data_IF_004656734661
#
_entry.id   IF_004656734661
#
_cell.length_a   1.000
_cell.length_b   1.000
_cell.length_c   1.000
_cell.angle_alpha   90.00
_cell.angle_beta   90.00
_cell.angle_gamma   90.00
#
_symmetry.space_group_name_H-M   'P 1'
#
loop_
_entity.id
_entity.type
_entity.pdbx_description
1 polymer ?
#
# COMPACT_ATOMS: atom_id res chain seq x y z
N UNK A 1 -3.57 -8.41 17.45
CA UNK A 1 -3.24 -7.17 15.88
C UNK A 1 -4.62 -7.78 14.72
N UNK A 2 -4.49 -8.70 14.17
CA UNK A 2 -5.61 -9.56 13.48
C UNK A 2 -7.44 -9.43 14.15
N UNK A 3 -6.93 -9.74 15.54
CA UNK A 3 -8.67 -9.48 16.15
C UNK A 3 -9.54 -8.41 15.99
N UNK A 4 -8.48 -7.22 15.97
CA UNK A 4 -9.37 -6.45 15.62
C UNK A 4 -10.67 -6.08 14.15
N UNK A 5 -9.32 -6.53 13.44
CA UNK A 5 -9.95 -6.94 12.15
C UNK A 5 -11.17 -7.23 11.71
N UNK A 6 -10.82 -8.57 12.27
CA UNK A 6 -12.13 -9.38 12.27
C UNK A 6 -13.44 -9.13 12.85
N UNK A 7 -13.31 -8.28 14.06
CA UNK A 7 -14.56 -7.79 14.27
C UNK A 7 -15.37 -7.43 13.79
N UNK A 8 -14.96 -6.33 12.41
CA UNK A 8 -15.58 -5.89 11.28
C UNK A 8 -16.44 -6.89 10.81
N UNK A 9 -17.55 -7.28 10.97
CA UNK A 9 -18.19 -8.47 10.33
C UNK A 9 -18.55 -8.30 8.41
N UNK A 10 -19.06 -6.73 8.61
CA UNK A 10 -19.53 -6.21 7.04
C UNK A 10 -19.11 -4.74 6.94
N UNK A 11 -17.23 -4.78 6.72
CA UNK A 11 -16.95 -3.32 6.81
C UNK A 11 -17.65 -2.43 5.46
N UNK A 12 -18.64 -3.19 4.24
CA UNK A 12 -18.93 -2.34 3.34
C UNK A 12 -20.36 -1.38 4.20
N UNK A 13 -20.61 -2.16 4.90
CA UNK A 13 -22.13 -1.57 5.62
C UNK A 13 -21.92 -0.62 6.60
N UNK A 14 -21.01 -1.03 7.50
CA UNK A 14 -20.79 -0.12 8.72
C UNK A 14 -19.55 0.60 8.55
N UNK A 15 -19.22 1.32 7.47
CA UNK A 15 -17.63 2.05 7.26
C UNK A 15 -17.85 2.85 6.27
N UNK A 16 -17.55 4.21 6.28
CA UNK A 16 -17.58 5.42 5.33
C UNK A 16 -16.45 5.04 4.59
N UNK A 17 -16.53 5.46 2.93
CA UNK A 17 -15.48 5.20 2.52
C UNK A 17 -13.92 5.25 2.74
N UNK A 18 -13.69 6.43 3.75
CA UNK A 18 -12.19 6.54 4.05
C UNK A 18 -11.88 5.75 5.17
N UNK A 19 -13.58 4.99 5.73
CA UNK A 19 -12.71 4.35 6.60
C UNK A 19 -12.26 2.44 6.62
N UNK A 20 -13.55 2.01 5.12
CA UNK A 20 -12.91 1.12 4.46
C UNK A 20 -12.07 1.33 3.66
N UNK A 21 -11.01 2.09 3.19
CA UNK A 21 -9.78 2.51 2.80
C UNK A 21 -8.58 2.15 3.70
N UNK A 22 -8.73 2.63 5.03
CA UNK A 22 -7.80 2.42 6.17
C UNK A 22 -8.10 0.89 6.19
N UNK A 23 -9.04 0.29 6.74
CA UNK A 23 -9.42 -1.11 7.05
C UNK A 23 -8.57 -1.82 5.34
N UNK A 24 -9.05 -1.69 4.06
CA UNK A 24 -8.27 -2.45 3.26
C UNK A 24 -6.77 -2.25 3.46
N UNK A 25 -6.30 -0.62 3.53
CA UNK A 25 -4.86 -0.66 3.70
C UNK A 25 -4.08 -1.16 5.19
N UNK A 26 -4.34 -1.39 6.25
CA UNK A 26 -4.24 -2.51 7.18
C UNK A 26 -3.97 -3.55 7.09
N UNK A 27 -4.67 -4.36 6.19
CA UNK A 27 -5.50 -5.68 6.01
C UNK A 27 -4.62 -6.10 5.15
N UNK A 28 -3.84 -4.87 3.95
CA UNK A 28 -2.92 -4.87 3.10
C UNK A 28 -1.33 -5.41 3.61
N UNK A 29 -1.51 -4.42 4.98
CA UNK A 29 0.04 -4.69 5.07
C UNK A 29 -0.01 -5.69 6.25
N UNK A 30 -0.89 -6.33 6.88
CA UNK A 30 -0.38 -7.53 7.37
C UNK A 30 -0.25 -8.66 6.66
N UNK A 31 -1.31 -8.78 5.58
CA UNK A 31 -0.91 -9.55 4.59
C UNK A 31 0.18 -9.81 3.72
N UNK A 32 0.80 -8.49 3.49
CA UNK A 32 2.37 -8.47 2.60
C UNK A 32 3.37 -9.08 3.43
N UNK A 33 3.35 -9.84 4.62
CA UNK A 33 4.46 -10.72 5.61
C UNK A 33 3.99 -12.06 4.92
N UNK A 34 2.97 -12.53 4.66
CA UNK A 34 2.10 -13.96 4.83
C UNK A 34 1.82 -14.25 2.88
N UNK A 35 1.17 -13.01 2.51
CA UNK A 35 0.57 -13.70 1.54
C UNK A 35 0.75 -12.47 0.63
N UNK A 36 1.58 -12.35 -0.66
CA UNK A 36 1.75 -10.73 -1.28
C UNK A 36 0.57 -10.69 -2.36
N UNK A 37 0.17 -11.46 -3.26
CA UNK A 37 -1.17 -11.69 -3.38
C UNK A 37 -2.89 -11.18 -3.09
N UNK A 38 -2.96 -11.84 -1.70
CA UNK A 38 -4.15 -11.21 -1.27
C UNK A 38 -3.83 -9.56 -0.91
N UNK A 39 -2.07 -9.68 -0.32
CA UNK A 39 -2.03 -8.18 0.40
C UNK A 39 -2.19 -7.04 -1.05
N UNK A 40 -1.88 -7.46 -2.09
CA UNK A 40 -1.90 -6.80 -3.33
C UNK A 40 -3.21 -6.12 -3.96
N UNK A 41 -4.48 -7.34 -3.63
CA UNK A 41 -5.72 -7.12 -3.88
C UNK A 41 -6.75 -5.90 -2.39
N UNK A 42 -6.12 -6.10 -1.90
CA UNK A 42 -6.40 -5.08 -0.59
C UNK A 42 -5.58 -3.41 -0.38
N UNK A 43 -4.47 -3.85 -1.02
CA UNK A 43 -4.18 -2.22 -1.32
C UNK A 43 -4.49 -1.39 -2.18
N UNK A 44 -4.65 -2.16 -3.00
CA UNK A 44 -5.59 -1.65 -4.14
C UNK A 44 -7.01 -1.06 -4.47
N UNK A 45 -7.63 -2.14 -3.43
CA UNK A 45 -8.92 -1.40 -3.54
C UNK A 45 -8.81 -0.27 -2.25
N UNK A 46 -7.78 0.14 -1.24
CA UNK A 46 -7.47 0.91 -0.32
C UNK A 46 -7.03 2.51 -1.20
N UNK A 47 -6.23 2.01 -2.59
CA UNK A 47 -6.04 3.35 -3.12
C UNK A 47 -7.33 3.80 -4.46
N UNK A 48 -8.19 2.90 -4.21
CA UNK A 48 -9.40 2.95 -5.30
C UNK A 48 -10.26 3.90 -4.53
N UNK A 49 -10.37 3.11 -3.18
CA UNK A 49 -11.75 3.96 -2.17
C UNK A 49 -10.95 4.99 -1.91
N UNK A 50 -9.51 5.50 -1.49
CA UNK A 50 -8.64 6.70 -1.09
C UNK A 50 -8.30 6.70 0.21
N UNK A 51 -7.16 7.07 0.81
CA UNK A 51 -7.29 7.39 2.14
C UNK A 51 -6.92 9.15 2.31
N UNK A 52 -7.15 9.67 3.60
CA UNK A 52 -7.66 10.40 4.27
C UNK A 52 -6.43 11.37 3.69
N UNK A 53 -5.10 11.01 3.99
CA UNK A 53 -3.60 11.49 4.41
C UNK A 53 -3.27 10.87 2.97
N UNK A 54 -2.47 11.87 2.18
CA UNK A 54 -1.34 11.95 1.23
C UNK A 54 -0.62 10.94 1.88
N UNK A 55 -0.07 11.27 2.94
CA UNK A 55 1.17 10.05 3.23
C UNK A 55 0.96 8.81 3.49
N UNK A 56 -0.47 8.30 3.71
CA UNK A 56 -0.94 7.12 4.03
C UNK A 56 -0.90 6.66 2.63
N UNK A 57 -1.70 7.50 1.42
CA UNK A 57 -1.73 7.10 0.39
C UNK A 57 -0.09 7.12 -0.17
N UNK A 58 0.79 7.46 0.10
CA UNK A 58 2.15 7.57 -0.70
C UNK A 58 2.62 5.66 0.24
N UNK A 59 2.05 5.52 1.41
CA UNK A 59 2.96 4.57 1.86
C UNK A 59 2.11 3.29 1.30
N UNK A 60 0.49 2.91 0.88
CA UNK A 60 0.13 1.93 0.22
C UNK A 60 1.00 2.12 -1.61
N UNK A 61 1.37 3.05 -2.14
CA UNK A 61 1.74 3.19 -3.25
C UNK A 61 3.32 2.24 -3.11
N UNK A 62 4.28 2.98 -2.21
CA UNK A 62 5.27 2.34 -1.98
C UNK A 62 5.01 1.29 -1.81
N UNK A 63 4.34 0.24 -1.05
CA UNK A 63 3.78 -1.12 -0.66
C UNK A 63 3.98 -2.02 -2.01
N UNK A 64 2.91 -1.16 -2.95
CA UNK A 64 2.28 -1.91 -3.71
C UNK A 64 3.87 -1.82 -4.87
N UNK A 65 4.52 -0.99 -5.09
CA UNK A 65 5.82 -0.90 -5.74
C UNK A 65 6.62 -1.93 -5.34
N UNK A 66 6.72 -1.98 -4.07
CA UNK A 66 7.44 -2.91 -3.13
C UNK A 66 7.15 -5.13 -4.33
N UNK A 67 5.34 -5.04 -3.90
CA UNK A 67 5.13 -5.95 -4.52
C UNK A 67 5.17 -5.82 -6.39
N UNK A 68 4.96 -4.81 -6.88
CA UNK A 68 5.34 -5.73 -8.02
C UNK A 68 6.47 -5.68 -8.36
N UNK A 69 7.44 -5.43 -7.81
CA UNK A 69 8.99 -5.70 -7.91
C UNK A 69 9.53 -7.20 -7.53
N UNK A 70 8.75 -7.72 -6.71
CA UNK A 70 8.71 -9.29 -6.20
C UNK A 70 7.98 -10.15 -7.70
N UNK A 71 7.24 -9.53 -8.20
CA UNK A 71 6.82 -9.99 -9.20
C UNK A 71 7.54 -9.55 -10.67
N UNK A 72 8.37 -8.53 -10.26
CA UNK A 72 9.54 -8.61 -11.52
C UNK A 72 9.15 -7.73 -12.38
N UNK A 73 7.57 -6.92 -12.30
CA UNK A 73 7.19 -6.15 -12.74
C UNK A 73 7.75 -4.32 -12.54
N UNK A 74 8.96 -4.06 -13.48
CA UNK A 74 9.88 -2.94 -13.19
C UNK A 74 8.82 -1.62 -13.49
N UNK A 75 8.31 -1.39 -14.42
CA UNK A 75 7.34 -0.15 -15.53
C UNK A 75 6.44 -0.36 -13.78
N UNK A 76 5.83 -0.74 -13.34
CA UNK A 76 4.87 -0.95 -12.89
C UNK A 76 5.33 -0.16 -11.19
N UNK A 77 6.15 -0.84 -11.00
CA UNK A 77 7.17 -0.32 -9.68
C UNK A 77 7.20 1.17 -9.35
N UNK A 78 8.37 1.16 -10.61
CA UNK A 78 8.56 2.95 -10.98
C UNK A 78 7.35 3.65 -10.96
N UNK A 79 6.37 3.18 -11.51
CA UNK A 79 5.38 4.75 -11.90
C UNK A 79 4.91 4.64 -10.06
N UNK A 80 4.40 3.75 -9.56
CA UNK A 80 4.22 3.77 -8.19
C UNK A 80 5.14 4.23 -7.02
N UNK A 81 6.41 4.05 -7.38
CA UNK A 81 7.65 5.17 -6.38
C UNK A 81 7.58 5.96 -7.08
N UNK A 82 7.14 6.73 -8.27
CA UNK A 82 6.99 8.10 -8.37
C UNK A 82 5.55 8.90 -8.17
N UNK A 83 4.67 8.12 -8.14
CA UNK A 83 3.31 8.58 -7.46
C UNK A 83 3.91 8.51 -5.87
N UNK A 84 4.16 7.72 -5.24
CA UNK A 84 4.71 7.65 -3.94
C UNK A 84 5.17 9.05 -3.55
N UNK A 85 6.13 9.65 -4.34
CA UNK A 85 7.54 10.49 -3.85
C UNK A 85 6.55 11.81 -4.06
N UNK A 86 5.44 11.75 -4.70
CA UNK A 86 4.32 13.62 -4.95
C UNK A 86 3.97 13.69 -3.79
N UNK A 87 3.64 12.34 -3.19
CA UNK A 87 2.77 12.38 -2.02
C UNK A 87 2.82 12.81 -0.63
N UNK A 88 4.75 11.85 -1.06
CA UNK A 88 5.68 12.38 0.61
C UNK A 88 6.28 13.55 0.66
N UNK A 89 5.23 14.74 0.64
CA UNK A 89 5.64 16.30 0.86
C UNK A 89 6.76 16.37 1.78
N UNK A 90 6.74 15.09 3.09
CA UNK A 90 7.79 15.83 4.03
C UNK A 90 8.81 14.67 4.14
N UNK A 91 9.13 14.01 3.39
CA UNK A 91 10.06 12.85 3.04
C UNK A 91 10.53 11.94 4.34
N UNK A 92 9.22 11.57 4.66
CA UNK A 92 9.24 10.60 5.58
C UNK A 92 9.12 9.56 4.87
N UNK A 93 9.32 9.08 3.97
CA UNK A 93 9.40 7.64 2.79
C UNK A 93 10.39 7.50 1.93
N UNK A 94 11.77 8.92 2.37
CA UNK A 94 12.79 8.91 1.84
C UNK A 94 13.19 7.99 2.06
N UNK A 95 14.08 6.85 2.77
CA UNK A 95 14.87 5.99 3.28
C UNK A 95 14.74 5.14 2.65
N UNK A 96 13.28 4.48 2.52
CA UNK A 96 12.43 3.35 1.65
C UNK A 96 12.19 3.53 0.32
N UNK A 97 12.21 4.59 -0.19
CA UNK A 97 12.71 5.29 -1.90
C UNK A 97 13.89 4.88 -2.36
N UNK A 98 14.79 5.15 -1.47
CA UNK A 98 16.48 5.09 -1.82
C UNK A 98 16.22 3.63 -1.55
N UNK A 99 16.23 2.86 -1.22
CA UNK A 99 16.23 1.17 -1.06
C UNK A 99 15.38 0.79 -1.96
N UNK A 100 14.29 1.16 -2.30
CA UNK A 100 13.54 0.69 -3.38
C UNK A 100 13.60 0.81 -4.44
N UNK A 101 14.73 1.54 -4.75
CA UNK A 101 15.54 2.51 -6.08
C UNK A 101 16.63 1.57 -6.54
N UNK A 102 17.49 1.25 -5.18
CA UNK A 102 18.38 0.10 -5.30
C UNK A 102 17.81 -1.28 -5.65
N UNK A 103 17.33 -1.69 -5.16
CA UNK A 103 16.54 -3.02 -5.40
C UNK A 103 16.26 -2.98 -6.78
N UNK A 104 15.56 -2.17 -7.31
CA UNK A 104 15.21 -2.54 -8.88
C UNK A 104 16.06 -2.12 -10.06
N UNK A 105 17.33 -1.55 -9.66
CA UNK A 105 18.50 -1.97 -10.62
C UNK A 105 19.15 -3.23 -10.67
N UNK A 106 18.58 -3.86 -9.63
CA UNK A 106 19.18 -5.41 -9.67
C UNK A 106 17.97 -6.01 -10.10
N UNK A 107 16.77 -5.81 -10.89
CA UNK A 107 15.62 -6.37 -11.36
C UNK A 107 15.80 -6.75 -13.21
#
# INVERSE_FOLDING_TARGET
TKKWLDYIKNPETALTVKQQGYYNYLHGIMLSQTNITQAEKYLRKAVKLGLSMDHDMAMVKLQLAGISMTKRRKREATNLMAEAKKLDKNGMLKEQMQMMKQQLKKI
#
